data_IF_350583374288
#
_entry.id   IF_350583374288
#
_cell.length_a   1.000
_cell.length_b   1.000
_cell.length_c   1.000
_cell.angle_alpha   90.00
_cell.angle_beta   90.00
_cell.angle_gamma   90.00
#
_symmetry.space_group_name_H-M   'P 1'
#
loop_
_entity.id
_entity.type
_entity.pdbx_description
1 polymer ?
#
# COMPACT_ATOMS: atom_id res chain seq x y z
N UNK A 1 -1.79 7.43 -21.98
CA UNK A 1 -2.88 7.62 -21.14
C UNK A 1 -2.29 8.23 -19.66
N UNK A 2 -2.16 9.27 -19.44
CA UNK A 2 -1.75 9.76 -18.37
C UNK A 2 -2.39 8.34 -17.26
N UNK A 3 -1.25 8.55 -16.26
CA UNK A 3 -1.14 7.72 -15.15
C UNK A 3 -0.55 8.20 -13.76
N UNK A 4 -0.42 7.26 -12.96
CA UNK A 4 0.31 7.99 -11.29
C UNK A 4 1.72 8.11 -11.78
N UNK A 5 2.51 7.38 -12.78
CA UNK A 5 3.78 7.51 -12.92
C UNK A 5 4.00 8.56 -13.40
N UNK A 6 2.96 9.29 -14.13
CA UNK A 6 3.70 10.11 -14.83
C UNK A 6 3.33 11.45 -14.06
N UNK A 7 2.75 11.47 -12.80
CA UNK A 7 2.97 12.93 -11.50
C UNK A 7 4.64 12.43 -11.61
N UNK A 8 4.84 11.25 -10.80
CA UNK A 8 6.01 11.70 -10.24
C UNK A 8 7.25 11.69 -11.27
N UNK A 9 7.29 11.58 -12.61
CA UNK A 9 8.32 11.89 -13.34
C UNK A 9 8.46 13.27 -13.81
N UNK A 10 7.36 13.99 -13.67
CA UNK A 10 7.14 15.91 -13.35
C UNK A 10 7.28 16.63 -12.69
N UNK A 11 7.15 15.83 -11.00
CA UNK A 11 7.99 16.52 -10.07
C UNK A 11 9.54 16.04 -9.69
N UNK A 12 9.69 15.00 -10.35
CA UNK A 12 11.38 14.40 -10.16
C UNK A 12 12.44 14.92 -10.08
N UNK A 13 13.41 15.52 -9.74
CA UNK A 13 14.37 16.28 -9.89
C UNK A 13 15.54 15.49 -11.03
N UNK A 14 15.19 13.79 -11.04
CA UNK A 14 15.88 12.61 -11.61
C UNK A 14 15.48 11.66 -12.20
N UNK A 15 15.46 11.92 -13.66
CA UNK A 15 14.47 10.51 -13.88
C UNK A 15 14.91 9.10 -13.58
N UNK A 16 16.09 8.82 -13.09
CA UNK A 16 17.01 7.56 -12.17
C UNK A 16 15.99 7.66 -11.27
N UNK A 17 15.46 8.72 -9.97
CA UNK A 17 15.51 8.46 -8.90
C UNK A 17 13.39 8.21 -9.12
N UNK A 18 12.81 9.03 -9.88
CA UNK A 18 11.50 8.47 -10.58
C UNK A 18 11.47 6.85 -11.19
N UNK A 19 12.13 6.74 -11.93
CA UNK A 19 12.23 5.21 -12.13
C UNK A 19 12.24 4.40 -11.23
N UNK A 20 13.17 4.50 -10.02
CA UNK A 20 13.27 3.62 -9.07
C UNK A 20 12.24 3.68 -8.10
N UNK A 21 11.51 4.66 -8.07
CA UNK A 21 10.09 5.19 -6.89
C UNK A 21 9.15 4.24 -8.02
N UNK A 22 8.88 4.26 -8.72
CA UNK A 22 7.65 4.18 -9.96
C UNK A 22 8.06 2.42 -9.68
N UNK A 23 8.99 2.05 -9.52
CA UNK A 23 9.53 0.50 -10.11
C UNK A 23 8.52 -0.34 -8.68
N UNK A 24 9.36 0.21 -7.76
CA UNK A 24 8.87 -0.07 -6.12
C UNK A 24 7.57 0.00 -5.37
N UNK A 25 7.40 1.29 -6.10
CA UNK A 25 5.56 1.31 -6.11
C UNK A 25 4.81 0.72 -6.95
N UNK A 26 5.21 0.18 -7.66
CA UNK A 26 3.77 -0.64 -8.44
C UNK A 26 4.26 -2.10 -8.12
N UNK A 27 5.62 -2.30 -7.71
CA UNK A 27 5.55 -3.98 -6.41
C UNK A 27 4.55 -4.17 -5.87
N UNK A 28 4.39 -2.47 -4.90
CA UNK A 28 3.83 -2.50 -3.38
C UNK A 28 2.22 -2.70 -4.16
N UNK A 29 2.13 -2.00 -4.71
CA UNK A 29 0.54 -1.87 -5.32
C UNK A 29 -0.05 -3.59 -6.11
N UNK A 30 1.13 -4.15 -7.03
CA UNK A 30 0.43 -5.19 -7.55
C UNK A 30 0.53 -6.44 -5.89
N UNK A 31 1.19 -6.46 -4.96
CA UNK A 31 1.66 -7.22 -4.19
C UNK A 31 0.28 -7.04 -2.92
N UNK A 32 0.13 -5.43 -2.82
CA UNK A 32 -0.93 -5.34 -1.95
C UNK A 32 -2.51 -5.71 -2.32
N UNK A 33 -2.64 -5.26 -3.38
CA UNK A 33 -3.45 -5.82 -4.54
C UNK A 33 -4.53 -7.28 -4.08
N UNK A 34 -3.31 -7.92 -4.64
CA UNK A 34 -3.12 -9.70 -4.22
C UNK A 34 -3.56 -9.99 -2.94
N UNK A 35 -2.87 -9.18 -1.68
CA UNK A 35 -3.20 -9.64 -0.60
C UNK A 35 -4.41 -8.89 0.32
N UNK A 36 -5.16 -7.97 -0.19
CA UNK A 36 -6.37 -7.39 0.04
C UNK A 36 -7.43 -8.35 -0.73
N UNK A 37 -7.60 -8.59 -2.03
CA UNK A 37 -8.04 -9.65 -2.95
C UNK A 37 -8.49 -10.78 -2.43
N UNK A 38 -7.41 -11.68 -1.96
CA UNK A 38 -7.21 -12.83 -0.86
C UNK A 38 -8.55 -12.93 0.50
N UNK A 39 -7.75 -11.45 1.09
CA UNK A 39 -8.81 -11.58 2.37
C UNK A 39 -10.28 -10.83 1.97
N UNK A 40 -10.79 -9.94 1.04
CA UNK A 40 -11.93 -9.69 0.43
C UNK A 40 -12.73 -11.14 -0.19
N UNK A 41 -11.98 -12.23 -1.05
CA UNK A 41 -12.31 -13.27 -1.21
C UNK A 41 -13.19 -14.28 -0.03
N UNK A 42 -12.22 -14.48 0.56
CA UNK A 42 -12.63 -15.06 1.55
C UNK A 42 -13.86 -14.32 3.09
N UNK A 43 -13.71 -13.45 3.21
CA UNK A 43 -15.00 -12.28 3.37
C UNK A 43 -16.31 -12.57 2.67
N UNK A 44 -16.03 -12.27 1.16
CA UNK A 44 -17.45 -12.74 0.42
C UNK A 44 -17.42 -14.44 0.62
N UNK A 45 -17.37 -15.43 1.13
CA UNK A 45 -17.16 -16.92 1.32
C UNK A 45 -16.60 -17.67 0.60
N UNK A 46 -15.57 -17.00 -0.20
CA UNK A 46 -14.96 -18.03 -1.22
C UNK A 46 -13.78 -18.83 -1.02
N UNK A 47 -13.97 -19.95 -0.65
CA UNK A 47 -12.78 -21.15 0.18
C UNK A 47 -12.15 -21.71 -0.60
N UNK A 48 -10.73 -20.24 -1.33
CA UNK A 48 -10.04 -20.54 -2.46
C UNK A 48 -8.74 -20.35 -1.74
N UNK A 49 -7.69 -20.62 -1.27
CA UNK A 49 -7.50 -22.66 -1.64
C UNK A 49 -8.41 -23.07 -0.80
N UNK A 50 -8.90 -24.39 -1.05
CA UNK A 50 -10.45 -25.73 -0.63
C UNK A 50 -10.04 -25.77 0.55
N UNK A 51 -8.45 -25.66 1.02
CA UNK A 51 -8.23 -26.16 2.60
C UNK A 51 -7.75 -25.39 3.45
N UNK A 52 -7.72 -25.02 4.73
CA UNK A 52 -7.29 -24.35 5.69
C UNK A 52 -5.90 -23.82 5.35
N UNK A 53 -4.98 -25.20 5.81
CA UNK A 53 -3.48 -24.95 5.72
C UNK A 53 -2.92 -24.60 3.95
N UNK A 54 -3.99 -24.54 2.87
CA UNK A 54 -3.60 -23.64 1.76
C UNK A 54 -4.01 -22.27 1.80
N UNK A 55 -4.77 -22.16 2.46
CA UNK A 55 -5.18 -20.66 2.96
C UNK A 55 -4.25 -19.47 3.72
N UNK A 56 -3.98 -20.17 4.67
CA UNK A 56 -2.64 -20.30 5.79
C UNK A 56 -2.07 -19.81 5.04
N UNK A 57 -1.00 -20.95 4.29
CA UNK A 57 0.10 -21.06 3.37
C UNK A 57 -0.04 -19.68 2.42
N UNK A 58 -1.20 -19.44 1.76
CA UNK A 58 -1.70 -18.35 0.71
C UNK A 58 -1.52 -16.79 1.09
N UNK A 59 -2.07 -17.04 3.04
CA UNK A 59 -2.01 -15.40 3.47
C UNK A 59 -0.41 -15.26 3.91
N UNK A 60 0.32 -16.61 4.21
CA UNK A 60 1.49 -16.58 4.72
C UNK A 60 2.53 -15.55 3.17
N UNK A 61 2.34 -16.15 2.21
CA UNK A 61 2.87 -15.86 0.96
C UNK A 61 2.37 -14.68 0.41
N UNK A 62 1.20 -14.24 0.64
CA UNK A 62 0.82 -12.95 0.23
C UNK A 62 1.83 -11.78 1.43
N UNK A 63 1.39 -12.03 2.54
CA UNK A 63 2.06 -10.83 3.81
C UNK A 63 3.51 -10.81 2.97
N UNK A 64 4.33 -12.20 2.97
CA UNK A 64 5.61 -11.99 2.34
C UNK A 64 6.31 -11.26 1.47
N UNK A 65 5.30 -11.41 0.74
CA UNK A 65 5.42 -10.71 -0.98
C UNK A 65 4.98 -9.14 -0.71
N UNK A 66 4.18 -8.73 0.21
CA UNK A 66 4.59 -7.06 0.64
C UNK A 66 4.90 -6.38 1.39
N UNK A 67 5.46 -7.36 2.45
CA UNK A 67 6.46 -7.18 3.25
C UNK A 67 8.34 -6.94 2.46
N UNK A 68 8.15 -7.97 1.37
CA UNK A 68 9.72 -7.70 0.24
C UNK A 68 8.71 -5.87 -0.19
N UNK A 69 8.23 -6.26 -1.12
CA UNK A 69 8.30 -5.40 -1.44
C UNK A 69 7.98 -3.25 -0.48
N UNK A 70 7.59 -3.65 0.12
CA UNK A 70 7.84 -2.35 1.03
C UNK A 70 8.88 -2.27 1.50
N UNK A 71 9.62 -3.32 2.25
CA UNK A 71 11.13 -3.05 2.59
C UNK A 71 12.24 -2.66 1.32
N UNK A 72 12.01 -3.03 0.08
CA UNK A 72 12.16 -2.47 -1.02
C UNK A 72 12.05 -0.89 -1.35
N UNK A 73 10.97 -0.45 -0.62
CA UNK A 73 10.35 1.06 -0.64
C UNK A 73 11.16 1.96 -0.06
N UNK A 74 11.73 1.49 1.05
CA UNK A 74 12.24 2.29 2.11
C UNK A 74 13.33 3.80 1.27
N UNK A 75 14.46 3.29 0.51
CA UNK A 75 15.45 3.23 -0.03
C UNK A 75 15.19 4.62 -1.29
N UNK A 76 13.97 4.26 -2.26
CA UNK A 76 13.81 5.01 -2.99
C UNK A 76 12.71 5.87 -3.08
N UNK A 77 12.01 5.85 -1.95
CA UNK A 77 10.99 6.30 -1.50
C UNK A 77 11.76 8.26 -0.67
N UNK A 78 12.62 7.76 0.34
CA UNK A 78 13.68 8.36 1.19
C UNK A 78 14.32 9.36 0.22
N UNK A 79 15.34 8.96 -1.00
CA UNK A 79 15.65 9.60 -1.88
C UNK A 79 14.66 10.64 -2.70
N UNK A 80 13.47 9.98 -2.95
CA UNK A 80 12.87 10.84 -3.56
C UNK A 80 11.83 12.04 -2.95
N UNK A 81 11.83 12.08 -1.62
CA UNK A 81 11.43 13.15 -0.66
C UNK A 81 12.12 13.76 -0.33
N UNK A 82 13.67 13.55 -0.32
CA UNK A 82 14.74 14.35 -0.43
C UNK A 82 14.77 15.74 -0.88
N UNK A 83 14.73 14.71 -2.81
CA UNK A 83 15.08 15.64 -3.95
C UNK A 83 14.22 16.23 -4.13
N UNK A 84 13.01 15.69 -3.75
CA UNK A 84 11.42 16.83 -4.21
C UNK A 84 11.69 18.26 -3.47
N UNK A 85 12.34 18.16 -2.53
CA UNK A 85 12.29 20.02 -1.79
C UNK A 85 11.47 20.60 -1.35
N UNK A 86 10.29 20.34 -1.05
CA UNK A 86 9.36 20.97 -0.98
C UNK A 86 9.33 22.07 0.04
N UNK A 87 9.56 23.61 -0.70
CA UNK A 87 9.58 24.82 0.23
C UNK A 87 8.85 24.78 1.37
N UNK A 88 7.74 24.09 1.29
CA UNK A 88 6.37 24.26 2.16
C UNK A 88 6.34 22.63 3.36
N UNK A 89 6.09 22.63 4.49
CA UNK A 89 5.68 22.15 5.25
C UNK A 89 3.90 21.75 5.72
N UNK A 90 3.36 22.54 4.85
CA UNK A 90 2.23 22.57 4.51
C UNK A 90 0.82 22.24 3.65
N UNK A 91 1.35 21.34 2.47
CA UNK A 91 0.71 20.92 1.83
C UNK A 91 0.29 20.08 2.68
N UNK A 92 -0.79 19.32 1.88
CA UNK A 92 -2.20 18.52 2.50
C UNK A 92 -1.85 17.00 1.74
N UNK A 93 -1.66 15.70 2.30
CA UNK A 93 -2.11 14.93 1.36
C UNK A 93 -3.37 14.75 0.32
N UNK A 94 -2.70 13.84 -0.57
CA UNK A 94 -4.03 14.27 -1.84
C UNK A 94 -5.03 12.77 -1.57
N UNK A 95 -4.68 12.15 -0.36
CA UNK A 95 -5.71 10.80 -0.15
C UNK A 95 -5.72 11.35 1.48
N UNK A 96 -7.24 10.97 1.36
CA UNK A 96 -7.53 11.04 3.10
C UNK A 96 -7.17 9.54 3.78
N UNK A 97 -6.89 9.72 5.22
CA UNK A 97 -6.82 8.44 5.81
C UNK A 97 -8.06 7.80 5.71
N UNK A 98 -8.15 6.39 6.22
CA UNK A 98 -9.09 5.61 5.81
C UNK A 98 -10.45 5.63 6.07
N UNK A 99 -11.33 4.99 5.44
CA UNK A 99 -12.94 5.23 5.24
C UNK A 99 -13.46 3.59 6.12
N UNK A 100 -14.84 4.65 6.67
CA UNK A 100 -15.67 3.46 7.35
C UNK A 100 -15.75 2.10 6.36
N UNK A 101 -15.85 1.99 5.52
CA UNK A 101 -15.58 0.76 4.66
C UNK A 101 -14.68 -0.05 4.36
N UNK A 102 -12.94 0.54 4.84
CA UNK A 102 -12.06 -0.28 5.40
C UNK A 102 -12.10 -0.55 7.00
N UNK A 103 -12.79 -0.63 7.65
CA UNK A 103 -12.92 -0.69 8.86
C UNK A 103 -14.02 -2.45 8.43
N UNK A 104 -13.19 -3.05 8.71
CA UNK A 104 -13.41 -4.84 8.85
C UNK A 104 -13.09 -5.62 9.81
N UNK A 105 -14.06 -6.20 10.49
CA UNK A 105 -14.11 -6.98 11.59
C UNK A 105 -13.55 -8.55 10.80
N UNK A 106 -12.28 -8.49 11.09
CA UNK A 106 -11.49 -10.17 10.64
C UNK A 106 -11.94 -11.23 11.15
N UNK A 107 -11.98 -11.03 12.59
CA UNK A 107 -11.91 -12.34 13.64
C UNK A 107 -12.64 -13.67 13.08
N UNK A 108 -14.28 -12.61 12.45
CA UNK A 108 -15.24 -14.36 11.47
C UNK A 108 -14.83 -14.73 10.61
N UNK A 109 -13.73 -14.13 9.69
CA UNK A 109 -13.55 -14.19 8.29
C UNK A 109 -12.45 -15.19 8.48
N UNK A 110 -11.08 -15.25 9.37
CA UNK A 110 -9.93 -15.92 9.50
C UNK A 110 -10.63 -17.35 10.46
N UNK A 111 -11.57 -17.23 11.04
CA UNK A 111 -12.20 -18.11 12.13
C UNK A 111 -13.09 -19.21 10.78
N UNK A 112 -13.60 -18.55 10.23
CA UNK A 112 -14.46 -19.78 8.82
C UNK A 112 -13.27 -19.99 7.66
N UNK A 113 -12.30 -18.81 7.60
CA UNK A 113 -11.35 -19.40 6.60
C UNK A 113 -10.56 -20.64 7.19
N UNK A 114 -10.24 -20.43 8.74
CA UNK A 114 -9.26 -21.71 9.64
C UNK A 114 -8.23 -21.12 9.18
N UNK A 115 -7.64 -19.80 9.20
CA UNK A 115 -6.17 -19.37 9.16
C UNK A 115 -6.15 -18.66 10.89
N UNK A 116 -4.94 -19.25 11.38
CA UNK A 116 -4.67 -18.64 13.02
C UNK A 116 -3.82 -17.47 12.90
N UNK A 117 -3.86 -16.68 11.77
CA UNK A 117 -3.48 -15.38 12.21
C UNK A 117 -4.11 -14.67 12.88
N UNK A 118 -3.40 -13.25 13.31
CA UNK A 118 -4.15 -12.27 14.11
C UNK A 118 -4.92 -11.14 13.50
N UNK A 119 -6.28 -11.48 13.95
CA UNK A 119 -7.08 -10.78 13.47
C UNK A 119 -6.52 -9.12 13.21
N UNK A 120 -6.66 -8.60 14.88
CA UNK A 120 -5.53 -7.16 14.51
C UNK A 120 -4.75 -7.01 13.43
N UNK A 121 -3.85 -7.65 13.42
CA UNK A 121 -2.57 -7.45 13.07
C UNK A 121 -2.98 -7.19 11.29
N UNK A 122 -3.56 -8.48 10.83
CA UNK A 122 -4.19 -8.60 9.67
C UNK A 122 -5.47 -7.20 9.36
N UNK A 123 -6.19 -6.66 10.26
CA UNK A 123 -7.11 -5.72 10.14
C UNK A 123 -6.20 -4.61 10.10
N UNK A 124 -5.06 -3.99 10.73
CA UNK A 124 -3.89 -3.31 10.81
C UNK A 124 -3.54 -2.97 9.05
N UNK A 125 -2.81 -4.39 8.67
CA UNK A 125 -2.44 -4.66 7.58
C UNK A 125 -3.10 -4.14 6.34
N UNK A 126 -3.99 -4.75 6.25
CA UNK A 126 -5.15 -4.75 5.55
C UNK A 126 -5.63 -3.42 5.08
N UNK A 127 -5.23 -2.21 6.09
CA UNK A 127 -6.09 -1.18 6.82
C UNK A 127 -5.27 -0.35 5.58
N UNK A 128 -3.61 -0.70 5.70
CA UNK A 128 -2.73 0.19 5.34
C UNK A 128 -2.08 0.31 3.68
N UNK A 129 -2.38 -1.06 3.41
CA UNK A 129 -2.42 -1.48 2.27
C UNK A 129 -3.81 -1.08 1.45
N UNK A 130 -4.79 -1.04 1.66
CA UNK A 130 -5.58 -0.02 1.47
C UNK A 130 -6.05 1.00 1.00
N UNK A 131 -4.69 1.88 2.17
CA UNK A 131 -4.68 3.47 1.76
C UNK A 131 -3.94 3.67 0.58
N UNK A 132 -2.86 2.30 0.76
CA UNK A 132 -1.38 2.67 -0.66
C UNK A 132 -2.28 2.53 -1.82
N UNK A 133 -3.01 1.59 -1.81
CA UNK A 133 -3.40 1.30 -2.99
C UNK A 133 -4.44 2.47 -3.20
N UNK A 134 -5.30 3.10 -2.40
CA UNK A 134 -6.44 4.80 -2.85
C UNK A 134 -5.34 5.81 -2.67
N UNK A 135 -4.18 5.52 -2.36
CA UNK A 135 -3.63 6.76 -2.47
C UNK A 135 -3.02 7.17 -3.67
N UNK A 136 -2.57 5.65 -4.85
CA UNK A 136 -2.08 5.56 -6.03
C UNK A 136 -3.25 5.77 -6.97
N UNK A 137 -4.14 5.22 -6.82
CA UNK A 137 -4.88 5.88 -7.52
C UNK A 137 -5.34 7.15 -7.36
N UNK A 138 -5.42 7.69 -6.62
CA UNK A 138 -5.83 8.60 -6.28
C UNK A 138 -5.04 10.04 -7.55
N UNK A 139 -3.48 9.57 -7.42
CA UNK A 139 -2.69 9.88 -8.40
C UNK A 139 -3.02 9.72 -9.93
N UNK A 140 -3.66 8.37 -9.97
CA UNK A 140 -4.11 7.72 -11.39
C UNK A 140 -5.28 8.52 -12.06
N UNK A 141 -6.26 9.25 -10.92
CA UNK A 141 -7.34 9.79 -11.03
C UNK A 141 -6.51 11.63 -11.54
N UNK A 142 -6.08 12.21 -10.84
CA UNK A 142 -5.49 13.13 -10.77
C UNK A 142 -4.84 13.51 -11.98
N UNK A 143 -4.13 12.36 -13.00
CA UNK A 143 -3.30 12.53 -13.88
C UNK A 143 -4.30 12.90 -15.28
N UNK A 144 -5.18 11.74 -14.84
CA UNK A 144 -6.43 11.70 -15.65
C UNK A 144 -7.16 12.99 -15.98
N UNK A 145 -7.81 13.29 -15.00
CA UNK A 145 -8.34 14.71 -14.64
C UNK A 145 -7.34 16.31 -14.80
N UNK A 146 -6.38 15.56 -15.44
CA UNK A 146 -5.20 16.69 -15.27
C UNK A 146 -5.15 17.99 -14.37
N UNK A 147 -5.69 17.51 -12.89
CA UNK A 147 -5.22 17.98 -12.01
C UNK A 147 -3.84 18.46 -11.52
N UNK A 148 -3.27 19.59 -11.27
CA UNK A 148 -2.63 20.57 -10.52
C UNK A 148 -2.11 19.97 -9.24
N UNK A 149 -1.60 18.56 -8.85
CA UNK A 149 -1.14 18.32 -7.92
C UNK A 149 0.44 19.35 -8.10
N UNK A 150 0.29 19.85 -6.82
CA UNK A 150 1.89 20.57 -6.03
C UNK A 150 2.56 19.60 -5.66
N UNK A 151 4.07 20.17 -5.54
CA UNK A 151 4.99 19.41 -4.81
C UNK A 151 4.94 19.37 -3.57
N UNK A 152 4.28 20.37 -2.82
CA UNK A 152 4.37 20.07 -1.63
C UNK A 152 3.15 19.25 -0.46
N UNK A 153 1.70 18.83 -1.52
CA UNK A 153 1.19 17.90 -1.29
C UNK A 153 1.35 16.59 -2.06
N UNK A 154 2.30 16.42 -2.93
CA UNK A 154 2.96 15.30 -3.12
C UNK A 154 4.03 14.91 -2.21
N UNK A 155 4.55 15.81 -1.49
CA UNK A 155 5.51 15.65 -0.64
C UNK A 155 5.08 15.18 0.50
N UNK A 156 3.53 15.80 1.09
CA UNK A 156 2.86 15.63 1.86
C UNK A 156 2.20 13.92 2.16
N UNK A 157 2.03 13.55 1.09
CA UNK A 157 1.36 12.43 1.33
C UNK A 157 2.12 11.40 0.65
N UNK A 158 3.48 11.39 0.09
CA UNK A 158 4.52 10.41 0.11
C UNK A 158 5.24 10.46 1.37
N UNK A 159 5.60 10.95 2.28
CA UNK A 159 5.71 11.04 3.51
C UNK A 159 4.97 10.46 4.63
N UNK A 160 3.98 10.77 4.33
CA UNK A 160 2.68 10.18 5.08
C UNK A 160 1.99 8.52 5.06
N UNK A 161 2.20 7.58 3.46
CA UNK A 161 2.83 6.69 3.16
C UNK A 161 3.97 6.01 3.85
N UNK A 162 4.87 6.82 3.79
CA UNK A 162 6.20 6.51 4.44
C UNK A 162 6.00 5.51 5.99
N UNK A 163 5.77 6.76 6.74
CA UNK A 163 5.59 6.43 7.76
C UNK A 163 4.42 5.83 8.57
N UNK A 164 3.73 5.65 7.56
CA UNK A 164 2.55 4.57 8.19
C UNK A 164 2.82 3.60 7.30
N UNK A 165 3.20 3.11 6.38
CA UNK A 165 4.09 1.52 5.94
C UNK A 165 4.87 0.80 6.09
N UNK A 166 6.06 1.82 6.40
CA UNK A 166 7.54 1.57 6.95
C UNK A 166 7.64 1.33 8.54
N UNK A 167 6.40 1.97 9.13
CA UNK A 167 6.05 2.33 10.57
C UNK A 167 5.76 0.60 11.30
N UNK A 168 4.60 0.41 11.42
CA UNK A 168 3.93 -0.63 11.90
C UNK A 168 3.76 -1.53 10.95
N UNK A 169 3.53 -1.46 9.68
CA UNK A 169 2.82 -2.21 8.87
C UNK A 169 3.91 -3.47 8.54
N UNK A 170 4.86 -3.42 8.18
CA UNK A 170 5.95 -4.22 7.72
C UNK A 170 6.45 -5.10 8.66
N UNK A 171 6.13 -4.96 10.10
CA UNK A 171 6.31 -5.58 11.27
C UNK A 171 5.14 -6.28 11.36
N UNK A 172 3.67 -6.08 11.18
CA UNK A 172 2.85 -6.70 10.99
C UNK A 172 2.68 -7.90 10.02
N UNK A 173 2.90 -7.82 8.73
CA UNK A 173 3.25 -8.24 8.13
C UNK A 173 4.21 -9.39 8.13
N UNK A 174 5.21 -9.05 8.70
CA UNK A 174 6.22 -10.34 9.23
C UNK A 174 5.85 -11.01 10.22
N UNK A 175 4.87 -10.82 11.07
CA UNK A 175 3.86 -11.68 11.92
C UNK A 175 3.18 -12.65 11.36
N UNK A 176 2.62 -11.93 10.36
CA UNK A 176 1.79 -12.49 9.39
C UNK A 176 2.33 -13.93 8.43
N UNK A 177 3.96 -13.82 8.21
CA UNK A 177 4.24 -14.53 7.49
C UNK A 177 4.90 -15.72 8.06
N UNK A 178 5.29 -15.43 9.23
CA UNK A 178 5.82 -16.45 9.82
C UNK A 178 4.77 -17.52 10.52
#
# INVERSE_FOLDING_TARGET
MADWPDILVRHAPSELTARRLISQLRACEVSALAFCRLLERWGRGEADPATAGGREAALRHAADRVETALAGLETPLGSYLLELEANEAEGRSWYSGPGAGELVEWAPVLSRAGVSACPNRVAAAYLELAVLVRALQGLSDAARMETTLDASSLWAGLFDLRDTLLGATVDDLRAIAA
#
